data_IF_495832584575
#
_entry.id   IF_495832584575
#
_cell.length_a   1.000
_cell.length_b   1.000
_cell.length_c   1.000
_cell.angle_alpha   90.00
_cell.angle_beta   90.00
_cell.angle_gamma   90.00
#
_symmetry.space_group_name_H-M   'P 1'
#
loop_
_entity.id
_entity.type
_entity.pdbx_description
1 polymer ?
#
# COMPACT_ATOMS: atom_id res chain seq x y z
N UNK A 1 18.32 30.79 14.88
CA UNK A 1 17.82 30.70 16.33
C UNK A 1 16.33 31.70 16.45
N UNK A 2 15.19 30.66 16.16
CA UNK A 2 14.09 30.68 16.41
C UNK A 2 13.09 30.37 17.22
N UNK A 3 12.34 31.17 17.96
CA UNK A 3 11.38 30.29 19.26
C UNK A 3 9.71 29.94 18.39
N UNK A 4 9.44 29.26 19.57
CA UNK A 4 8.15 29.26 19.65
C UNK A 4 7.81 28.01 19.01
N UNK A 5 7.61 26.32 19.55
CA UNK A 5 6.84 25.58 19.45
C UNK A 5 5.39 26.22 20.61
N UNK A 6 3.94 26.74 19.74
CA UNK A 6 2.88 26.80 20.71
C UNK A 6 1.20 26.28 19.60
N UNK A 7 1.06 25.33 18.43
CA UNK A 7 -0.06 25.43 18.26
C UNK A 7 -0.17 23.96 17.84
N UNK A 8 -0.46 23.05 18.46
CA UNK A 8 -0.86 21.63 18.70
C UNK A 8 -1.10 20.73 19.84
N UNK A 9 -1.91 21.49 20.84
CA UNK A 9 -2.64 20.61 22.01
C UNK A 9 -3.87 21.26 22.49
N UNK A 10 -4.54 21.61 21.62
CA UNK A 10 -6.03 21.87 22.02
C UNK A 10 -6.98 21.41 21.89
N UNK A 11 -7.11 20.24 21.36
CA UNK A 11 -7.74 18.91 21.25
C UNK A 11 -7.32 17.71 22.22
N UNK A 12 -6.27 17.65 22.72
CA UNK A 12 -6.10 16.54 23.31
C UNK A 12 -6.45 17.02 25.10
N UNK A 13 -6.52 18.47 25.47
CA UNK A 13 -7.18 18.94 26.98
C UNK A 13 -8.11 18.52 27.46
N UNK A 14 -9.32 18.63 26.19
CA UNK A 14 -10.83 18.79 26.53
C UNK A 14 -11.31 17.63 26.38
N UNK A 15 -10.91 16.32 26.29
CA UNK A 15 -11.42 14.57 26.57
C UNK A 15 -10.88 14.64 27.60
N UNK A 16 -10.51 14.62 28.70
CA UNK A 16 -9.65 14.37 29.62
C UNK A 16 -9.93 15.15 31.38
N UNK A 17 -11.20 15.83 31.09
CA UNK A 17 -11.53 16.61 32.13
C UNK A 17 -13.07 16.14 32.37
N UNK A 18 -13.46 14.72 31.92
CA UNK A 18 -15.03 14.52 32.72
C UNK A 18 -14.91 13.14 33.21
N UNK A 19 -13.48 12.34 33.88
CA UNK A 19 -13.35 11.26 34.76
C UNK A 19 -12.38 11.63 35.75
N UNK A 20 -12.97 11.97 36.57
CA UNK A 20 -12.44 11.49 38.27
C UNK A 20 -12.17 12.72 39.49
N UNK A 21 -12.40 12.95 40.77
CA UNK A 21 -12.39 13.71 41.52
C UNK A 21 -11.46 14.07 42.21
N UNK A 22 -11.65 15.56 42.63
CA UNK A 22 -10.82 16.32 43.58
C UNK A 22 -9.34 15.74 43.94
N UNK A 23 -8.87 16.40 43.56
CA UNK A 23 -7.37 16.82 44.13
C UNK A 23 -7.02 18.36 44.58
N UNK A 24 -7.76 18.98 45.51
CA UNK A 24 -7.32 20.27 46.27
C UNK A 24 -5.95 20.67 46.01
N UNK A 25 -5.45 21.65 44.69
CA UNK A 25 -4.31 22.17 45.09
C UNK A 25 -4.23 23.65 45.36
N UNK A 26 -3.52 24.10 46.74
CA UNK A 26 -3.52 25.66 46.59
C UNK A 26 -2.85 26.25 45.58
N UNK A 27 -2.40 25.96 44.81
CA UNK A 27 -1.79 27.16 43.47
C UNK A 27 -2.45 27.41 42.58
N UNK A 28 -4.31 27.06 42.40
CA UNK A 28 -5.33 26.88 41.52
C UNK A 28 -5.76 27.85 41.67
N UNK A 29 -5.72 29.12 43.28
CA UNK A 29 -6.93 30.05 43.51
C UNK A 29 -6.02 31.43 43.37
N UNK A 30 -5.22 31.32 42.02
CA UNK A 30 -4.69 33.35 41.33
C UNK A 30 -5.21 33.61 40.38
N UNK A 31 -5.98 32.32 39.83
CA UNK A 31 -6.36 32.90 38.05
C UNK A 31 -7.95 33.71 38.39
N UNK A 32 -8.91 33.90 39.51
CA UNK A 32 -10.62 33.78 39.43
C UNK A 32 -10.81 34.96 39.41
N UNK A 33 -10.03 36.21 39.46
CA UNK A 33 -10.51 37.69 39.21
C UNK A 33 -10.24 38.57 38.20
N UNK A 34 -9.86 37.38 36.94
CA UNK A 34 -10.45 38.49 35.56
C UNK A 34 -11.06 37.78 34.62
N UNK A 35 -11.97 37.86 34.83
CA UNK A 35 -13.00 37.81 33.18
C UNK A 35 -14.35 38.18 33.65
N UNK A 36 -14.82 39.43 34.31
CA UNK A 36 -16.06 40.02 34.46
C UNK A 36 -16.55 40.38 32.62
N UNK A 37 -16.81 39.52 31.55
CA UNK A 37 -17.94 40.10 30.56
C UNK A 37 -18.72 39.20 30.46
N UNK A 38 -19.53 39.64 30.88
CA UNK A 38 -21.53 39.45 30.17
C UNK A 38 -21.90 39.48 29.44
N UNK A 39 -22.16 38.22 28.40
CA UNK A 39 -22.77 38.28 27.12
C UNK A 39 -23.95 37.64 27.14
N UNK A 40 -24.69 38.32 27.44
CA UNK A 40 -26.45 38.04 27.72
C UNK A 40 -26.73 37.52 25.80
N UNK A 41 -27.01 36.64 25.46
CA UNK A 41 -27.38 36.14 23.88
C UNK A 41 -28.96 36.20 24.48
N UNK A 42 -29.75 37.23 23.68
CA UNK A 42 -30.89 37.17 23.46
C UNK A 42 -31.24 36.17 22.36
N UNK A 43 -31.97 35.34 22.29
CA UNK A 43 -32.30 34.12 21.49
C UNK A 43 -33.54 35.21 20.12
N UNK A 44 -33.01 34.90 19.38
CA UNK A 44 -34.11 35.32 18.46
C UNK A 44 -33.80 34.35 17.69
N UNK A 45 -34.58 33.49 17.38
CA UNK A 45 -35.19 32.45 16.08
C UNK A 45 -35.42 32.69 14.52
N UNK A 46 -34.58 31.95 14.18
CA UNK A 46 -34.46 31.71 12.95
C UNK A 46 -33.01 31.43 11.85
N UNK A 47 -32.92 29.98 12.31
CA UNK A 47 -31.87 29.65 11.57
C UNK A 47 -32.17 29.25 10.07
N UNK A 48 -31.77 30.01 9.20
CA UNK A 48 -31.40 29.54 7.87
C UNK A 48 -30.74 28.46 7.94
N UNK A 49 -30.64 27.27 7.95
CA UNK A 49 -28.85 26.63 7.47
C UNK A 49 -28.42 27.00 6.28
N UNK A 50 -27.78 28.25 5.86
CA UNK A 50 -26.80 27.45 4.96
C UNK A 50 -25.56 26.78 5.29
N UNK A 51 -25.92 25.78 4.42
CA UNK A 51 -24.87 24.66 3.97
C UNK A 51 -23.79 25.37 3.07
N UNK A 52 -22.64 25.55 3.85
CA UNK A 52 -21.35 26.27 2.54
C UNK A 52 -21.05 25.07 2.33
N UNK A 53 -21.11 24.40 1.22
CA UNK A 53 -20.65 23.51 -0.01
C UNK A 53 -19.15 23.95 0.07
N UNK A 54 -18.54 23.43 0.96
CA UNK A 54 -16.57 23.41 1.16
C UNK A 54 -16.21 22.43 -0.04
N UNK A 55 -15.78 22.50 -0.81
CA UNK A 55 -15.09 21.98 -1.60
C UNK A 55 -14.41 20.85 -0.79
N UNK A 56 -14.25 19.73 -0.25
CA UNK A 56 -13.86 18.57 0.15
C UNK A 56 -12.23 18.25 -0.61
N UNK A 57 -11.17 19.61 -0.68
CA UNK A 57 -9.81 19.61 -0.76
C UNK A 57 -9.67 18.33 0.18
N UNK A 58 -9.05 17.35 -0.36
CA UNK A 58 -8.57 16.07 0.36
C UNK A 58 -7.08 16.78 0.49
N UNK A 59 -6.78 17.05 1.55
CA UNK A 59 -5.34 17.45 1.29
C UNK A 59 -4.32 16.13 1.35
N UNK A 60 -3.18 16.87 0.02
CA UNK A 60 -2.37 16.08 -0.13
C UNK A 60 -2.07 14.95 1.20
N UNK A 61 -1.93 13.77 1.18
CA UNK A 61 -1.40 12.95 2.65
C UNK A 61 -0.25 13.69 2.72
N UNK A 62 0.37 13.13 3.95
CA UNK A 62 1.68 14.07 4.04
C UNK A 62 2.71 13.34 3.56
N UNK A 63 3.24 13.33 2.45
CA UNK A 63 4.86 12.49 2.42
C UNK A 63 4.70 11.84 1.06
N UNK A 64 3.45 11.97 0.26
CA UNK A 64 3.18 11.09 -0.94
C UNK A 64 3.45 12.17 -2.46
N UNK A 65 4.62 11.19 -3.01
CA UNK A 65 5.18 11.76 -4.08
C UNK A 65 4.01 11.77 -5.41
N UNK A 66 3.47 10.87 -5.67
CA UNK A 66 2.60 10.52 -6.04
C UNK A 66 0.75 10.46 -5.64
N UNK A 67 -0.09 11.09 -6.10
CA UNK A 67 -1.31 10.85 -5.67
C UNK A 67 -2.48 11.03 -6.52
N UNK A 68 -4.05 10.15 -6.04
CA UNK A 68 -4.91 10.63 -7.06
C UNK A 68 -5.51 12.03 -6.69
N UNK A 69 -6.43 12.26 -7.60
CA UNK A 69 -7.15 13.57 -7.12
C UNK A 69 -8.29 13.90 -8.33
N UNK A 70 -9.27 13.84 -7.73
CA UNK A 70 -10.74 13.96 -8.24
C UNK A 70 -10.34 14.99 -9.23
N UNK A 71 -11.10 15.05 -10.74
CA UNK A 71 -11.14 16.16 -11.74
C UNK A 71 -12.39 15.83 -11.99
N UNK A 72 -12.65 16.74 -13.01
CA UNK A 72 -14.00 16.88 -13.49
C UNK A 72 -15.19 16.46 -14.35
N UNK A 73 -14.10 14.94 -14.84
CA UNK A 73 -14.42 13.80 -15.24
C UNK A 73 -14.21 12.75 -15.32
N UNK A 74 -13.46 12.60 -13.81
CA UNK A 74 -13.21 11.40 -13.24
C UNK A 74 -11.89 11.14 -12.44
N UNK A 75 -10.99 10.77 -12.08
CA UNK A 75 -9.95 11.07 -11.18
C UNK A 75 -8.59 11.15 -12.07
N UNK A 76 -7.58 11.90 -11.65
CA UNK A 76 -6.28 11.58 -12.27
C UNK A 76 -5.06 11.20 -11.32
N UNK A 77 -4.13 10.87 -12.19
CA UNK A 77 -3.10 9.88 -11.00
C UNK A 77 -2.14 11.34 -11.47
N UNK A 78 -1.48 11.93 -10.60
CA UNK A 78 -0.16 13.26 -10.06
C UNK A 78 1.11 12.53 -9.63
N UNK A 79 1.73 13.32 -10.31
CA UNK A 79 3.36 13.15 -9.50
C UNK A 79 3.38 14.92 -8.66
N UNK A 80 3.83 14.53 -7.64
CA UNK A 80 3.95 15.77 -6.87
C UNK A 80 5.74 16.66 -7.25
N UNK A 81 5.55 17.97 -7.42
CA UNK A 81 6.63 18.77 -7.89
C UNK A 81 6.96 19.42 -6.96
N UNK A 82 8.53 19.41 -6.23
CA UNK A 82 8.34 20.40 -5.17
C UNK A 82 9.21 21.99 -5.58
N UNK A 83 8.34 23.10 -5.60
CA UNK A 83 8.51 24.08 -6.31
C UNK A 83 7.83 24.53 -7.61
N UNK A 84 6.87 23.22 -8.24
CA UNK A 84 7.05 23.64 -9.29
C UNK A 84 4.87 23.07 -9.34
N UNK A 85 4.45 22.97 -10.13
CA UNK A 85 3.17 22.77 -10.60
C UNK A 85 3.17 21.33 -10.46
N UNK A 86 2.41 20.56 -9.71
CA UNK A 86 2.26 18.74 -9.73
C UNK A 86 1.40 18.73 -11.15
N UNK A 87 2.16 17.75 -12.02
CA UNK A 87 2.22 16.83 -13.25
C UNK A 87 1.30 15.78 -13.59
N UNK A 88 0.17 15.94 -14.52
CA UNK A 88 -0.79 15.14 -14.40
C UNK A 88 -0.25 13.72 -14.95
N UNK A 89 0.32 12.65 -14.29
CA UNK A 89 0.71 11.29 -15.46
C UNK A 89 -0.04 10.48 -16.35
N UNK A 90 -1.40 10.36 -15.59
CA UNK A 90 -2.59 9.96 -16.08
C UNK A 90 -4.13 10.17 -16.22
N UNK A 91 -4.86 10.09 -16.59
CA UNK A 91 -6.15 10.65 -16.58
C UNK A 91 -6.84 9.48 -16.70
N UNK A 92 -8.05 9.41 -16.16
CA UNK A 92 -8.43 8.02 -15.60
C UNK A 92 -10.28 8.25 -15.18
N UNK A 93 -10.40 8.51 -15.90
CA UNK A 93 -12.24 9.06 -16.88
C UNK A 93 -13.28 8.08 -15.88
N UNK A 94 -13.08 7.13 -16.05
CA UNK A 94 -13.90 5.83 -15.76
C UNK A 94 -13.79 5.82 -14.14
N UNK A 95 -12.73 6.14 -13.38
CA UNK A 95 -12.09 5.54 -11.90
C UNK A 95 -13.37 6.91 -10.90
N UNK A 96 -13.96 6.59 -9.93
CA UNK A 96 -15.10 6.98 -9.17
C UNK A 96 -13.78 7.77 -8.02
N UNK A 97 -13.58 8.52 -7.95
CA UNK A 97 -12.54 9.51 -6.62
C UNK A 97 -13.05 9.19 -5.35
N UNK A 98 -14.10 9.17 -5.62
CA UNK A 98 -15.21 9.26 -3.92
C UNK A 98 -15.49 7.58 -3.70
N UNK A 99 -14.99 6.41 -4.37
CA UNK A 99 -15.25 5.30 -4.11
C UNK A 99 -14.05 4.81 -3.97
N UNK A 100 -12.43 5.27 -4.20
CA UNK A 100 -11.70 4.98 -4.37
C UNK A 100 -10.72 4.27 -2.43
N UNK A 101 -10.49 3.35 -2.49
CA UNK A 101 -9.93 2.58 -1.46
C UNK A 101 -8.70 1.82 -1.59
N UNK A 102 -7.90 1.36 -0.42
CA UNK A 102 -6.74 0.59 -0.93
C UNK A 102 -6.93 -0.96 -0.85
N UNK A 103 -6.62 -1.84 -1.69
CA UNK A 103 -7.01 -3.12 -1.17
C UNK A 103 -5.53 -3.21 0.01
N UNK A 104 -6.22 -4.38 1.24
CA UNK A 104 -5.47 -4.78 1.94
C UNK A 104 -4.15 -5.13 1.76
N UNK A 105 -2.91 -4.84 1.95
CA UNK A 105 -1.79 -4.88 2.01
C UNK A 105 -1.47 -6.31 2.91
N UNK A 106 -1.25 -8.00 2.77
CA UNK A 106 -0.92 -8.77 3.41
C UNK A 106 -0.16 -9.15 3.64
N UNK A 107 1.20 -8.80 2.96
CA UNK A 107 2.84 -8.75 3.66
C UNK A 107 2.65 -7.62 4.79
N UNK A 108 2.31 -6.56 4.66
CA UNK A 108 2.23 -5.78 6.31
C UNK A 108 1.36 -5.77 6.80
N UNK A 109 1.93 -6.69 7.74
CA UNK A 109 0.99 -6.96 8.96
C UNK A 109 0.74 -5.85 10.33
N UNK A 110 1.09 -4.77 9.69
CA UNK A 110 1.44 -3.61 11.11
C UNK A 110 0.49 -2.69 10.09
N UNK A 111 0.19 -2.54 8.89
CA UNK A 111 0.08 -1.31 8.10
C UNK A 111 -1.01 -0.95 8.84
N UNK A 112 -0.90 0.13 9.58
CA UNK A 112 -1.55 0.97 11.02
C UNK A 112 -2.62 2.23 10.00
N UNK A 113 -2.16 2.66 8.29
CA UNK A 113 -3.04 3.29 7.68
C UNK A 113 -4.26 3.03 7.09
N UNK A 114 -5.43 3.96 7.57
CA UNK A 114 -6.64 3.58 7.12
C UNK A 114 -6.62 3.14 5.31
N UNK A 115 -7.44 2.66 5.24
CA UNK A 115 -7.67 2.26 3.80
C UNK A 115 -7.82 3.21 2.87
N UNK A 116 -8.66 3.95 3.71
CA UNK A 116 -9.25 5.42 3.07
C UNK A 116 -8.02 6.58 2.69
N UNK A 117 -7.07 6.37 3.21
CA UNK A 117 -5.52 6.93 2.74
C UNK A 117 -4.78 6.19 1.97
N UNK A 118 -5.57 6.65 0.95
CA UNK A 118 -5.23 6.01 -0.91
C UNK A 118 -4.25 6.57 -1.59
N UNK A 119 -3.56 7.71 -1.16
CA UNK A 119 -2.62 7.87 -1.68
C UNK A 119 -0.87 7.99 -0.74
N UNK A 120 -0.61 6.23 -0.85
CA UNK A 120 1.04 6.33 -0.15
C UNK A 120 1.96 6.40 -0.84
N UNK A 121 1.53 6.39 -2.39
CA UNK A 121 3.01 6.32 -3.32
C UNK A 121 3.81 7.39 -2.87
N UNK A 122 5.39 6.51 -3.14
CA UNK A 122 6.59 7.39 -3.00
C UNK A 122 7.60 7.45 -3.99
N UNK A 123 8.31 9.05 -3.98
CA UNK A 123 9.24 8.52 -5.22
C UNK A 123 10.49 7.58 -4.45
N UNK A 124 10.62 7.57 -2.97
CA UNK A 124 11.66 6.87 -2.25
C UNK A 124 11.63 5.07 -2.93
N UNK A 125 11.68 5.29 -4.05
CA UNK A 125 11.93 3.95 -4.74
C UNK A 125 13.87 3.37 -3.81
N UNK A 126 13.73 2.05 -3.43
CA UNK A 126 14.95 1.84 -2.87
C UNK A 126 15.87 2.14 -3.53
N UNK A 127 17.51 1.29 -3.06
CA UNK A 127 18.47 1.84 -3.89
C UNK A 127 18.25 0.80 -5.42
N UNK A 128 17.33 -0.11 -5.58
CA UNK A 128 17.24 -1.38 -6.82
C UNK A 128 16.23 -0.61 -7.47
N UNK A 129 15.51 0.61 -7.44
CA UNK A 129 14.55 1.15 -8.34
C UNK A 129 13.13 1.04 -8.16
N UNK A 130 13.15 0.08 -6.90
CA UNK A 130 11.45 -0.75 -6.84
C UNK A 130 10.66 0.31 -6.08
N UNK A 131 10.22 1.57 -6.64
CA UNK A 131 8.86 2.22 -6.21
C UNK A 131 8.41 1.78 -5.59
N UNK A 132 7.50 2.48 -4.45
CA UNK A 132 6.32 1.90 -3.47
C UNK A 132 5.05 2.24 -4.05
N UNK A 133 4.28 1.38 -4.92
CA UNK A 133 2.89 1.39 -5.17
C UNK A 133 1.87 1.03 -4.27
N UNK A 134 0.39 1.21 -4.06
CA UNK A 134 -0.08 0.39 -3.72
C UNK A 134 -1.31 -0.17 -4.43
N UNK A 135 -2.07 -0.90 -4.28
CA UNK A 135 -3.41 -1.46 -5.07
C UNK A 135 -4.11 -1.04 -4.83
N UNK A 136 -4.77 -0.39 -5.88
CA UNK A 136 -6.00 0.59 -5.11
C UNK A 136 -7.45 -0.30 -6.16
N UNK A 137 -8.60 -0.08 -5.33
CA UNK A 137 -10.16 -0.33 -6.47
C UNK A 137 -10.79 0.59 -6.20
N UNK A 138 -12.18 1.25 -7.13
CA UNK A 138 -13.06 1.93 -7.14
C UNK A 138 -14.54 0.83 -6.12
N UNK A 139 -13.96 -0.13 -6.36
CA UNK A 139 -14.89 -1.76 -6.24
C UNK A 139 -15.18 -2.03 -7.61
N UNK A 140 -15.30 -1.51 -8.96
CA UNK A 140 -15.25 -1.87 -10.22
C UNK A 140 -13.51 -2.46 -11.18
N UNK A 141 -12.90 -1.39 -11.28
CA UNK A 141 -11.64 -1.45 -11.53
C UNK A 141 -10.29 -2.01 -10.24
N UNK A 142 -9.53 -2.44 -10.56
CA UNK A 142 -8.53 -2.43 -10.14
C UNK A 142 -7.02 -1.37 -10.38
N UNK A 143 -6.74 -0.61 -9.72
CA UNK A 143 -5.49 0.37 -10.21
C UNK A 143 -3.70 -0.14 -9.39
N UNK A 144 -2.91 0.23 -10.57
CA UNK A 144 -1.81 -0.04 -9.69
C UNK A 144 -0.75 1.52 -10.63
N UNK A 145 0.06 2.15 -9.58
CA UNK A 145 0.99 2.94 -10.39
C UNK A 145 0.12 4.09 -11.39
N UNK A 146 -1.28 4.38 -10.68
CA UNK A 146 -1.78 5.39 -12.28
C UNK A 146 -2.66 4.76 -13.18
N UNK A 147 -2.65 3.54 -13.49
CA UNK A 147 -3.28 2.68 -14.33
C UNK A 147 -4.22 1.91 -14.36
N UNK A 148 -5.32 1.97 -14.60
CA UNK A 148 -6.45 0.74 -14.47
C UNK A 148 -5.86 -0.34 -14.83
N UNK A 149 -5.75 -1.71 -14.19
CA UNK A 149 -5.35 -3.01 -14.34
C UNK A 149 -5.93 -3.05 -15.76
N UNK A 150 -5.60 -4.51 -16.82
CA UNK A 150 -6.50 -4.81 -17.62
C UNK A 150 -5.38 -6.30 -18.08
N UNK A 151 -6.26 -7.17 -18.09
CA UNK A 151 -5.89 -8.60 -18.76
C UNK A 151 -5.80 -8.58 -19.94
N UNK A 152 -4.59 -9.43 -20.95
CA UNK A 152 -4.62 -8.84 -22.36
C UNK A 152 -5.82 -10.15 -23.09
N UNK A 153 -6.07 -9.65 -23.91
CA UNK A 153 -7.22 -10.21 -24.70
C UNK A 153 -7.42 -11.75 -24.88
N UNK A 154 -8.46 -11.97 -24.52
CA UNK A 154 -8.76 -13.59 -24.36
C UNK A 154 -8.07 -14.75 -23.17
N UNK A 155 -7.73 -13.46 -22.12
CA UNK A 155 -7.60 -13.67 -20.47
C UNK A 155 -8.56 -13.32 -19.91
N UNK A 156 -9.19 -14.17 -18.52
CA UNK A 156 -10.26 -13.66 -17.74
C UNK A 156 -10.00 -11.62 -17.57
N UNK A 157 -11.31 -11.57 -17.21
CA UNK A 157 -11.10 -9.92 -17.10
C UNK A 157 -10.53 -10.11 -15.10
N UNK A 158 -9.99 -8.43 -14.98
CA UNK A 158 -9.56 -8.53 -13.45
C UNK A 158 -11.13 -8.54 -12.67
N UNK A 159 -10.61 -9.62 -11.78
CA UNK A 159 -12.05 -9.47 -10.63
C UNK A 159 -11.76 -8.98 -9.42
N UNK A 160 -12.22 -7.59 -9.64
CA UNK A 160 -12.34 -7.09 -8.03
C UNK A 160 -12.36 -7.01 -6.80
N UNK A 161 -13.59 -7.87 -6.98
CA UNK A 161 -13.81 -8.26 -5.52
C UNK A 161 -13.58 -9.50 -5.34
N UNK A 162 -12.74 -10.23 -5.77
CA UNK A 162 -11.96 -11.31 -5.37
C UNK A 162 -10.54 -11.07 -4.95
N UNK A 163 -10.31 -9.78 -5.58
CA UNK A 163 -8.59 -9.31 -5.77
C UNK A 163 -7.75 -9.33 -4.16
N UNK A 164 -6.63 -9.64 -3.92
CA UNK A 164 -6.00 -9.88 -2.86
C UNK A 164 -4.52 -9.39 -3.49
N UNK A 165 -3.97 -8.53 -2.26
CA UNK A 165 -2.37 -7.93 -2.50
C UNK A 165 -1.81 -8.39 -1.57
N UNK A 166 -0.25 -8.67 -1.89
CA UNK A 166 0.82 -8.75 -1.00
C UNK A 166 2.01 -8.42 -1.61
N UNK A 167 2.08 -7.06 -1.10
CA UNK A 167 3.34 -6.31 -1.60
C UNK A 167 3.15 -5.80 -3.02
N UNK A 168 3.96 -6.21 -3.90
CA UNK A 168 3.79 -5.93 -4.98
C UNK A 168 3.34 -7.11 -6.10
N UNK A 169 3.19 -8.06 -5.32
CA UNK A 169 2.33 -9.71 -5.54
C UNK A 169 0.81 -9.01 -5.58
N UNK A 170 -0.17 -9.66 -6.54
CA UNK A 170 -1.64 -9.73 -5.99
C UNK A 170 -2.42 -11.00 -7.00
N UNK A 171 -3.39 -11.48 -6.56
CA UNK A 171 -3.67 -12.45 -7.20
C UNK A 171 -5.50 -11.88 -7.57
N UNK A 172 -6.40 -12.35 -8.17
CA UNK A 172 -8.09 -12.51 -8.53
C UNK A 172 -8.52 -13.91 -8.41
N UNK A 173 -9.78 -14.35 -8.29
CA UNK A 173 -9.72 -15.44 -8.54
C UNK A 173 -9.13 -16.55 -9.73
N UNK A 174 -8.67 -15.95 -10.64
CA UNK A 174 -8.27 -16.42 -11.65
C UNK A 174 -7.35 -16.31 -12.57
N UNK A 175 -6.54 -14.92 -11.99
CA UNK A 175 -5.13 -14.70 -12.29
C UNK A 175 -4.25 -14.08 -11.30
N UNK A 176 -2.88 -13.93 -11.44
CA UNK A 176 -1.99 -13.85 -10.67
C UNK A 176 -1.29 -12.68 -11.26
N UNK A 177 -0.83 -11.58 -10.71
CA UNK A 177 -0.14 -10.12 -10.44
C UNK A 177 0.79 -10.06 -10.05
N UNK A 178 2.11 -8.96 -11.03
CA UNK A 178 3.03 -8.67 -10.50
C UNK A 178 3.36 -7.36 -11.04
N UNK A 179 3.63 -6.03 -10.19
CA UNK A 179 3.97 -5.12 -10.59
C UNK A 179 2.70 -4.34 -11.33
N UNK A 180 1.07 -4.57 -11.42
CA UNK A 180 0.01 -3.88 -12.47
C UNK A 180 -0.07 -4.57 -13.36
N UNK A 181 0.83 -5.89 -13.64
CA UNK A 181 0.51 -6.89 -14.99
C UNK A 181 0.28 -7.84 -14.62
N UNK A 182 -0.56 -8.86 -15.44
CA UNK A 182 -0.80 -10.18 -15.16
C UNK A 182 0.41 -10.82 -15.76
N UNK A 183 0.88 -11.84 -14.82
CA UNK A 183 2.15 -12.71 -14.92
C UNK A 183 1.83 -14.31 -14.73
N UNK A 184 0.34 -14.84 -14.37
CA UNK A 184 0.46 -16.45 -14.25
C UNK A 184 -1.50 -16.52 -14.80
N UNK A 185 -1.75 -17.88 -14.44
CA UNK A 185 -3.41 -18.12 -14.54
C UNK A 185 -3.39 -18.46 -13.05
N UNK A 186 -4.30 -18.27 -12.33
CA UNK A 186 -4.77 -18.83 -10.24
C UNK A 186 -5.74 -19.76 -10.48
N UNK A 187 -5.35 -20.90 -10.67
CA UNK A 187 -6.16 -21.51 -10.66
C UNK A 187 -5.02 -23.38 -10.75
N UNK A 188 -5.88 -24.72 -10.22
CA UNK A 188 -5.11 -25.89 -10.48
C UNK A 188 -4.04 -25.89 -9.17
N UNK A 189 -2.84 -26.24 -9.38
CA UNK A 189 -2.26 -26.10 -8.65
C UNK A 189 -1.26 -24.64 -8.86
N UNK A 190 -1.29 -24.21 -9.55
CA UNK A 190 -1.13 -22.73 -9.42
C UNK A 190 -1.89 -22.42 -8.75
N UNK A 191 -3.03 -22.31 -8.02
CA UNK A 191 -3.74 -21.51 -7.25
C UNK A 191 -3.01 -21.15 -5.76
N UNK A 192 -2.83 -20.01 -5.72
CA UNK A 192 -2.20 -19.04 -4.70
C UNK A 192 -2.92 -19.62 -3.43
N UNK A 193 -2.60 -19.53 -2.74
CA UNK A 193 -3.13 -19.91 -1.12
C UNK A 193 -2.26 -18.32 -0.45
N UNK A 194 -3.49 -16.91 -0.96
CA UNK A 194 -2.93 -16.16 0.05
C UNK A 194 -3.27 -15.72 1.71
N UNK A 195 -3.85 -16.85 2.15
CA UNK A 195 -3.41 -16.80 4.03
C UNK A 195 -2.36 -17.26 4.00
N UNK A 196 -1.53 -18.29 3.36
CA UNK A 196 -0.45 -18.40 3.82
C UNK A 196 0.74 -18.24 3.16
N UNK A 197 0.82 -17.13 2.33
CA UNK A 197 1.32 -16.53 1.28
C UNK A 197 2.44 -15.68 2.14
N UNK A 198 3.92 -16.26 2.27
CA UNK A 198 4.90 -15.65 3.00
C UNK A 198 6.36 -14.54 2.47
N UNK A 199 6.52 -13.69 2.18
CA UNK A 199 8.08 -13.34 2.25
C UNK A 199 9.26 -14.57 2.01
N UNK A 200 10.23 -14.85 1.40
CA UNK A 200 11.39 -15.35 1.53
C UNK A 200 12.51 -13.81 1.72
N UNK A 201 13.83 -15.12 2.44
CA UNK A 201 14.71 -13.87 2.30
C UNK A 201 15.28 -13.21 1.16
N UNK A 202 14.87 -13.91 0.03
CA UNK A 202 14.83 -13.47 -1.52
C UNK A 202 13.61 -12.23 -2.05
N UNK A 203 14.03 -11.36 -2.93
CA UNK A 203 13.12 -10.40 -2.71
C UNK A 203 12.09 -10.92 -4.30
N UNK A 204 11.08 -10.80 -3.54
CA UNK A 204 9.98 -11.14 -4.62
C UNK A 204 9.90 -12.91 -4.97
N UNK A 205 10.77 -13.15 -4.71
CA UNK A 205 10.40 -15.11 -4.19
C UNK A 205 9.36 -14.87 -3.31
N UNK A 206 7.93 -15.09 -3.09
CA UNK A 206 7.10 -15.80 -2.30
C UNK A 206 6.95 -17.12 -1.77
N UNK A 207 6.82 -17.51 -1.30
CA UNK A 207 5.79 -18.91 -1.04
C UNK A 207 4.81 -19.11 0.45
N UNK A 208 3.61 -19.70 -0.28
CA UNK A 208 2.58 -20.62 0.07
C UNK A 208 3.08 -21.61 0.12
N UNK A 209 1.95 -22.46 0.84
CA UNK A 209 1.54 -23.73 1.64
C UNK A 209 2.06 -24.94 0.79
N UNK A 210 1.83 -24.38 -0.67
CA UNK A 210 1.92 -25.46 -2.02
C UNK A 210 3.15 -24.69 -2.73
N UNK A 211 3.18 -23.69 -3.11
CA UNK A 211 3.93 -23.05 -4.60
C UNK A 211 4.69 -22.14 -4.17
N UNK A 212 5.70 -22.45 -5.04
CA UNK A 212 6.55 -21.08 -4.94
C UNK A 212 6.47 -20.04 -6.26
N UNK A 213 6.85 -18.77 -5.93
CA UNK A 213 6.36 -17.76 -6.43
C UNK A 213 7.55 -16.63 -6.75
N UNK A 214 7.55 -16.36 -8.39
CA UNK A 214 9.00 -15.40 -8.19
C UNK A 214 8.54 -14.36 -9.08
N UNK A 215 8.34 -13.14 -9.06
CA UNK A 215 7.51 -11.78 -9.41
C UNK A 215 6.62 -12.56 -9.79
N UNK A 216 5.73 -12.94 -9.58
CA UNK A 216 4.22 -13.31 -9.80
C UNK A 216 4.29 -14.86 -10.93
N UNK A 217 5.20 -14.96 -11.10
CA UNK A 217 5.19 -16.29 -11.91
C UNK A 217 5.29 -17.82 -11.33
N UNK A 218 4.42 -18.83 -11.47
CA UNK A 218 4.80 -19.87 -10.34
C UNK A 218 5.84 -20.69 -11.08
N UNK A 219 7.13 -21.04 -9.94
CA UNK A 219 8.12 -21.86 -10.47
C UNK A 219 7.97 -23.51 -9.81
N UNK A 220 6.99 -23.92 -8.95
CA UNK A 220 6.61 -24.86 -8.64
C UNK A 220 6.00 -25.25 -7.55
N UNK A 221 6.08 -26.58 -6.82
CA UNK A 221 5.39 -27.03 -5.57
C UNK A 221 6.43 -26.34 -4.97
N UNK A 222 6.14 -25.82 -3.61
CA UNK A 222 7.14 -25.42 -2.33
C UNK A 222 7.57 -26.28 -1.46
N UNK A 223 7.44 -28.12 -1.45
CA UNK A 223 7.94 -29.09 -1.19
C UNK A 223 9.46 -29.18 -0.66
N UNK A 224 9.95 -29.48 0.34
CA UNK A 224 11.33 -29.19 0.59
C UNK A 224 12.10 -28.00 0.41
N UNK A 225 11.10 -26.87 -0.12
CA UNK A 225 12.04 -25.48 -0.14
C UNK A 225 12.97 -25.52 0.59
N UNK A 226 14.31 -24.95 -0.07
CA UNK A 226 15.64 -24.56 0.66
C UNK A 226 16.14 -23.56 -0.05
N UNK A 227 16.47 -22.37 0.03
CA UNK A 227 17.67 -21.53 -0.40
C UNK A 227 19.19 -22.19 0.09
N UNK A 228 19.86 -22.58 -1.14
CA UNK A 228 21.17 -22.94 -1.16
C UNK A 228 22.26 -21.80 -1.03
N UNK A 229 21.97 -20.59 -2.18
CA UNK A 229 22.63 -19.72 -1.94
C UNK A 229 21.23 -18.43 -2.43
N UNK A 230 21.34 -16.91 -2.09
CA UNK A 230 21.36 -15.97 -2.20
C UNK A 230 22.30 -14.93 -1.92
N UNK A 231 23.02 -13.82 -3.50
CA UNK A 231 23.62 -12.69 -3.25
C UNK A 231 22.72 -11.98 -3.76
N UNK A 232 21.55 -11.84 -3.98
CA UNK A 232 20.51 -10.70 -4.50
C UNK A 232 19.69 -11.06 -5.24
N UNK A 233 18.51 -10.64 -5.34
CA UNK A 233 16.90 -10.38 -5.50
C UNK A 233 17.18 -11.43 -6.90
N UNK A 234 18.64 -11.20 -8.11
CA UNK A 234 18.18 -11.65 -9.32
C UNK A 234 19.25 -12.65 -9.29
N UNK A 235 20.13 -13.08 -8.22
CA UNK A 235 21.20 -14.13 -8.11
C UNK A 235 21.21 -15.02 -6.76
N UNK A 236 20.35 -15.91 -7.46
CA UNK A 236 20.12 -17.17 -6.19
C UNK A 236 20.06 -18.60 -6.75
N UNK A 237 19.94 -19.09 -5.92
CA UNK A 237 19.60 -21.15 -6.21
C UNK A 237 18.74 -21.49 -5.31
N UNK A 238 17.77 -21.62 -5.73
CA UNK A 238 16.52 -22.65 -4.72
C UNK A 238 16.46 -24.05 -5.34
N UNK A 239 16.53 -24.69 -4.06
CA UNK A 239 15.77 -25.99 -4.33
C UNK A 239 14.67 -26.72 -3.97
N UNK A 240 13.71 -27.27 -4.47
CA UNK A 240 12.62 -28.01 -3.72
C UNK A 240 12.90 -29.69 -4.23
N UNK A 241 11.72 -30.11 -3.37
CA UNK A 241 11.78 -31.65 -3.28
C UNK A 241 12.35 -32.09 -5.13
N UNK A 242 11.24 -31.72 -5.88
CA UNK A 242 11.34 -31.79 -7.31
C UNK A 242 12.43 -30.59 -8.35
N UNK A 243 12.76 -30.08 -7.85
CA UNK A 243 13.45 -29.00 -8.91
C UNK A 243 14.78 -28.04 -8.12
N UNK A 244 15.79 -27.78 -9.35
CA UNK A 244 16.83 -26.92 -8.92
C UNK A 244 16.38 -25.62 -9.47
N UNK A 245 16.23 -23.98 -8.68
CA UNK A 245 15.87 -23.26 -9.26
C UNK A 245 17.33 -22.04 -9.39
N UNK A 246 17.72 -21.60 -10.12
CA UNK A 246 18.21 -20.64 -10.30
C UNK A 246 17.84 -19.32 -10.81
N UNK A 247 18.16 -18.29 -9.98
CA UNK A 247 17.90 -16.87 -10.73
C UNK A 247 16.10 -17.01 -11.27
N UNK A 248 15.02 -17.81 -10.62
CA UNK A 248 13.73 -18.05 -11.04
C UNK A 248 13.34 -18.60 -12.10
N UNK A 249 14.90 -19.55 -12.80
CA UNK A 249 14.33 -20.32 -13.50
C UNK A 249 14.69 -21.92 -13.21
N UNK A 250 13.81 -22.70 -13.45
CA UNK A 250 13.88 -24.24 -13.69
C UNK A 250 15.09 -24.92 -14.20
N UNK A 251 16.09 -25.46 -13.55
CA UNK A 251 17.30 -26.41 -14.56
C UNK A 251 17.12 -28.07 -14.06
N UNK A 252 16.77 -28.48 -15.29
CA UNK A 252 16.88 -30.12 -15.31
C UNK A 252 17.55 -30.71 -14.59
N UNK A 253 17.94 -30.37 -13.55
CA UNK A 253 19.37 -31.30 -12.29
C UNK A 253 18.15 -31.96 -11.68
N UNK A 254 18.75 -32.55 -10.89
CA UNK A 254 18.51 -33.74 -9.68
C UNK A 254 18.25 -32.98 -8.45
N UNK A 255 17.35 -32.43 -7.91
CA UNK A 255 17.49 -31.32 -6.47
C UNK A 255 18.21 -32.36 -5.59
N UNK A 256 18.33 -33.69 -5.55
CA UNK A 256 19.09 -34.74 -4.46
C UNK A 256 20.24 -34.64 -4.36
N UNK A 257 20.49 -34.37 -5.63
CA UNK A 257 22.26 -34.83 -5.78
C UNK A 257 22.87 -33.51 -6.05
N UNK A 258 21.87 -32.31 -6.49
CA UNK A 258 22.65 -31.14 -7.28
C UNK A 258 23.60 -30.36 -5.68
N UNK A 259 24.98 -30.20 -6.07
CA UNK A 259 25.90 -29.29 -5.45
C UNK A 259 26.27 -28.28 -6.36
N UNK A 260 26.92 -26.82 -6.19
CA UNK A 260 27.15 -25.65 -6.28
C UNK A 260 28.79 -25.92 -6.24
N UNK A 261 29.47 -26.62 -7.34
CA UNK A 261 30.78 -26.50 -6.77
C UNK A 261 31.67 -25.16 -7.48
N UNK A 262 30.91 -24.20 -8.12
CA UNK A 262 31.57 -22.81 -8.12
C UNK A 262 30.23 -21.88 -8.58
N UNK A 263 30.56 -20.67 -8.23
CA UNK A 263 29.67 -20.07 -7.90
C UNK A 263 30.82 -18.39 -8.84
N UNK A 264 30.07 -18.03 -10.16
CA UNK A 264 30.97 -16.63 -10.75
C UNK A 264 29.66 -15.47 -10.93
N UNK A 265 29.99 -14.80 -10.06
CA UNK A 265 28.89 -13.42 -10.32
C UNK A 265 29.46 -12.75 -11.65
N UNK A 266 28.24 -12.56 -12.59
CA UNK A 266 28.68 -11.65 -13.51
C UNK A 266 28.55 -10.20 -13.22
N UNK A 267 29.62 -9.20 -13.37
CA UNK A 267 29.57 -8.15 -12.61
C UNK A 267 28.30 -6.87 -13.38
N UNK A 268 27.70 -6.80 -12.22
CA UNK A 268 26.23 -5.95 -12.69
C UNK A 268 26.55 -4.61 -13.28
N UNK A 269 26.29 -4.30 -14.25
CA UNK A 269 26.56 -3.19 -14.63
C UNK A 269 25.75 -1.83 -14.77
#
# INVERSE_FOLDING_TARGET
MNKAHFVSNLFYLYTFLKIFPVIDNPQARAYREYLLLVAEFTMVTRSWLLIAALPLSISPSWGADFYYRQQEKGTVYVAEQKGEKDEILSELPDVNFSRLWRIANLANKQDCRLLSDFNPDKFDCDGEGDCQHTWLTDGRSVLWAGKVLKNPSGKPNVDAASFQAFGAFAADKRSIYFDGQRTDDNSGDKQVDMSSLAETEIWNLLRDKNSLWHKGRWLGHADGFQILRHDSALQFVVLTDSQVIVNGTSLPADSKTFQIIRWVMLPTY
#
